data_IF_507687543773
#
_entry.id   IF_507687543773
#
_cell.length_a   1.000
_cell.length_b   1.000
_cell.length_c   1.000
_cell.angle_alpha   90.00
_cell.angle_beta   90.00
_cell.angle_gamma   90.00
#
_symmetry.space_group_name_H-M   'P 1'
#
loop_
_entity.id
_entity.type
_entity.pdbx_description
1 polymer ?
#
# COMPACT_ATOMS: atom_id res chain seq x y z
N UNK A 1 -5.67 -8.44 -3.02
CA UNK A 1 -5.08 -8.16 -4.49
C UNK A 1 -4.81 -6.35 -4.38
N UNK A 2 -3.63 -5.51 -5.17
CA UNK A 2 -2.95 -4.53 -4.89
C UNK A 2 -1.98 -4.65 -6.28
N UNK A 3 -2.38 -3.24 -6.66
CA UNK A 3 -1.20 -2.52 -7.67
C UNK A 3 -0.93 -1.38 -7.06
N UNK A 4 0.04 -0.61 -7.79
CA UNK A 4 0.96 0.51 -7.48
C UNK A 4 0.73 0.87 -8.89
N UNK A 5 -0.17 2.28 -9.82
CA UNK A 5 0.07 3.03 -10.38
C UNK A 5 1.17 3.63 -10.72
N UNK A 6 1.67 3.99 -11.84
CA UNK A 6 2.31 5.29 -11.91
C UNK A 6 2.41 5.80 -14.08
N UNK A 7 2.25 6.90 -13.69
CA UNK A 7 2.32 7.11 -15.51
C UNK A 7 0.59 6.50 -16.17
N UNK A 8 0.04 6.27 -15.72
CA UNK A 8 -1.15 5.21 -16.41
C UNK A 8 -0.47 3.69 -16.53
N UNK A 9 0.40 3.53 -15.96
CA UNK A 9 1.03 2.18 -15.88
C UNK A 9 1.49 1.34 -14.28
N UNK A 10 1.31 0.24 -14.21
CA UNK A 10 1.15 -0.41 -12.92
C UNK A 10 2.94 -0.16 -13.27
N UNK A 11 3.32 0.18 -12.03
CA UNK A 11 4.66 -0.47 -11.09
C UNK A 11 4.95 -1.34 -10.81
N UNK A 12 3.90 -1.89 -10.15
CA UNK A 12 3.64 -3.66 -9.77
C UNK A 12 2.02 -3.52 -9.87
N UNK A 13 2.11 -5.16 -9.47
CA UNK A 13 0.46 -5.57 -9.11
C UNK A 13 1.26 -7.30 -8.06
N UNK A 14 0.31 -7.41 -7.25
CA UNK A 14 0.14 -8.25 -6.41
C UNK A 14 -0.85 -8.81 -6.17
N UNK A 15 -0.62 -9.96 -5.68
CA UNK A 15 -1.79 -10.67 -4.66
C UNK A 15 -0.94 -11.03 -3.06
N UNK A 16 -1.64 -11.37 -1.82
CA UNK A 16 -1.36 -11.14 -0.77
C UNK A 16 -0.86 -12.74 -0.52
N UNK A 17 0.27 -13.27 -1.03
CA UNK A 17 1.20 -14.13 -0.82
C UNK A 17 2.00 -13.85 0.44
N UNK A 18 1.99 -14.47 1.00
CA UNK A 18 2.87 -14.56 2.50
C UNK A 18 4.33 -14.10 1.98
N UNK A 19 4.82 -13.05 2.61
CA UNK A 19 6.99 -13.07 2.63
C UNK A 19 7.33 -14.05 3.22
N UNK A 20 8.40 -14.47 2.21
CA UNK A 20 9.92 -15.18 2.86
C UNK A 20 10.26 -14.22 4.21
N UNK A 21 11.27 -14.45 4.64
CA UNK A 21 11.85 -13.77 5.92
C UNK A 21 13.43 -12.38 5.07
N UNK A 22 13.60 -13.18 3.94
CA UNK A 22 14.20 -12.10 3.02
C UNK A 22 13.78 -11.35 2.13
N UNK A 23 12.25 -11.13 2.29
CA UNK A 23 11.57 -10.66 1.29
C UNK A 23 10.83 -9.44 2.15
N UNK A 24 10.93 -9.78 3.57
CA UNK A 24 10.29 -8.69 4.65
C UNK A 24 11.31 -8.09 5.25
N UNK A 25 13.13 -8.26 4.99
CA UNK A 25 13.74 -7.37 4.97
C UNK A 25 14.41 -6.98 3.92
N UNK A 26 14.01 -6.75 2.66
CA UNK A 26 14.05 -6.17 1.04
C UNK A 26 13.21 -4.84 1.09
N UNK A 27 12.01 -5.31 1.60
CA UNK A 27 10.67 -4.70 1.84
C UNK A 27 10.80 -3.57 2.75
N UNK A 28 11.92 -3.80 3.68
CA UNK A 28 11.80 -2.97 5.03
C UNK A 28 10.74 -3.29 5.86
N UNK A 29 10.22 -4.23 6.11
CA UNK A 29 8.42 -4.57 6.71
C UNK A 29 8.89 -5.71 7.58
N UNK A 30 9.78 -5.98 8.37
CA UNK A 30 10.45 -7.40 8.79
C UNK A 30 9.66 -6.92 10.36
N UNK A 31 9.75 -6.03 10.50
CA UNK A 31 8.73 -6.00 12.18
C UNK A 31 7.78 -5.66 11.89
N UNK A 32 7.12 -5.71 11.18
CA UNK A 32 5.28 -5.28 10.86
C UNK A 32 4.59 -6.56 10.95
N UNK A 33 3.22 -6.42 11.27
CA UNK A 33 2.02 -7.39 11.07
C UNK A 33 1.29 -6.96 9.67
N UNK A 34 1.94 -7.94 8.97
CA UNK A 34 0.87 -7.83 7.77
C UNK A 34 -0.11 -8.82 7.35
N UNK A 35 -1.73 -8.06 7.22
CA UNK A 35 -2.54 -8.73 6.48
C UNK A 35 -2.81 -9.39 5.34
N UNK A 36 -3.49 -10.45 4.48
CA UNK A 36 -3.09 -10.43 3.09
C UNK A 36 -3.67 -9.41 2.18
N UNK A 37 -4.13 -8.14 2.42
CA UNK A 37 -3.90 -6.80 1.85
C UNK A 37 -2.87 -5.92 2.13
N UNK A 38 -2.36 -6.17 3.22
CA UNK A 38 -1.16 -5.30 3.11
C UNK A 38 -0.06 -5.88 2.45
N UNK A 39 0.04 -7.04 2.53
CA UNK A 39 0.69 -8.09 1.71
C UNK A 39 0.71 -7.43 0.26
N UNK A 40 -0.28 -8.04 -0.02
CA UNK A 40 -0.46 -7.44 -1.34
C UNK A 40 0.34 -6.40 -2.04
N UNK A 41 -0.34 -5.11 -1.27
CA UNK A 41 0.06 -3.53 -1.09
C UNK A 41 2.03 -3.61 -1.30
N UNK A 42 2.18 -4.24 -0.33
CA UNK A 42 3.94 -4.19 -0.48
C UNK A 42 4.82 -5.15 -1.13
N UNK A 43 4.26 -5.88 -1.91
CA UNK A 43 4.31 -6.77 -2.93
C UNK A 43 4.40 -5.56 -4.32
N UNK A 44 3.25 -5.00 -4.86
CA UNK A 44 2.96 -4.44 -5.48
C UNK A 44 3.89 -2.88 -5.49
N UNK A 45 3.86 -2.19 -4.67
CA UNK A 45 5.31 -1.35 -4.37
C UNK A 45 6.55 -1.75 -4.58
N UNK A 46 6.84 -2.63 -4.28
CA UNK A 46 8.40 -2.92 -4.25
C UNK A 46 8.54 -4.01 -5.30
N UNK A 47 7.86 -3.96 -6.32
CA UNK A 47 8.31 -4.72 -7.61
C UNK A 47 9.20 -3.38 -8.42
N UNK A 48 9.12 -2.33 -8.06
CA UNK A 48 9.79 -1.12 -8.23
C UNK A 48 9.54 -0.32 -7.47
N UNK A 49 10.18 0.15 -6.21
CA UNK A 49 9.88 1.26 -5.25
C UNK A 49 10.37 2.98 -6.08
N UNK A 50 10.78 2.67 -6.76
CA UNK A 50 11.59 4.30 -7.72
C UNK A 50 10.21 4.39 -8.25
N UNK A 51 10.09 3.52 -9.22
CA UNK A 51 8.71 3.59 -9.83
C UNK A 51 7.19 4.51 -9.25
N UNK A 52 7.50 3.97 -8.11
CA UNK A 52 6.04 3.67 -7.26
C UNK A 52 6.39 5.30 -6.03
N UNK A 53 6.96 6.05 -6.23
CA UNK A 53 7.16 7.07 -5.84
C UNK A 53 6.40 8.06 -6.69
N UNK A 54 5.35 8.76 -5.62
CA UNK A 54 3.75 8.87 -5.77
C UNK A 54 3.08 8.05 -6.82
N UNK A 55 2.71 6.98 -6.12
CA UNK A 55 1.80 6.27 -6.76
C UNK A 55 0.37 6.37 -6.86
N UNK A 56 -0.10 5.74 -7.52
CA UNK A 56 -1.52 6.43 -7.05
C UNK A 56 -2.13 4.65 -6.56
N UNK A 57 -2.67 3.92 -5.54
CA UNK A 57 -2.78 2.53 -5.22
C UNK A 57 -3.98 2.10 -5.51
N UNK A 58 -4.31 1.15 -6.40
CA UNK A 58 -5.52 0.27 -5.79
C UNK A 58 -5.55 -1.03 -5.42
N UNK A 59 -6.98 -1.10 -4.23
CA UNK A 59 -7.18 -2.21 -3.23
C UNK A 59 -8.07 -3.19 -3.82
N UNK A 60 -7.85 -4.38 -3.78
CA UNK A 60 -9.58 -5.04 -4.55
C UNK A 60 -10.06 -5.60 -3.37
N UNK A 61 -10.11 -5.16 -1.87
CA UNK A 61 -10.87 -5.30 -0.77
C UNK A 61 -10.73 -4.20 0.16
N UNK A 62 -11.50 -4.80 1.09
CA UNK A 62 -11.93 -3.32 2.02
C UNK A 62 -10.02 -3.10 3.06
N UNK A 63 -10.28 -1.81 2.86
CA UNK A 63 -8.28 -1.28 3.61
C UNK A 63 -8.49 -1.40 4.91
N UNK A 64 -7.37 -2.15 5.80
CA UNK A 64 -7.10 -2.42 6.85
C UNK A 64 -6.21 -0.94 7.44
N UNK A 65 -6.02 -1.28 9.13
CA UNK A 65 -5.26 -0.41 9.70
C UNK A 65 -3.86 -0.62 9.45
N UNK A 66 -3.83 -2.53 8.81
CA UNK A 66 -1.95 -2.64 8.92
C UNK A 66 -1.67 -1.69 7.11
N UNK A 67 -2.37 -1.80 6.23
CA UNK A 67 -2.06 -1.50 5.13
C UNK A 67 -1.96 0.35 4.76
N UNK A 68 -2.99 0.45 5.44
CA UNK A 68 -2.77 1.94 6.00
C UNK A 68 -1.54 2.67 6.75
N UNK A 69 -0.98 1.65 7.43
CA UNK A 69 -0.10 2.35 8.35
C UNK A 69 0.85 1.51 7.47
N UNK A 70 1.43 0.53 6.31
CA UNK A 70 2.15 1.12 5.66
C UNK A 70 2.20 2.08 4.97
N UNK A 71 0.83 2.41 3.76
CA UNK A 71 1.00 3.65 3.25
C UNK A 71 1.15 5.33 3.56
N UNK A 72 0.85 5.33 4.94
CA UNK A 72 0.99 6.30 5.72
C UNK A 72 2.54 6.91 5.29
N UNK A 73 3.77 6.17 5.90
CA UNK A 73 4.74 6.52 5.93
C UNK A 73 5.41 6.81 4.33
N UNK A 74 4.84 6.06 2.90
CA UNK A 74 4.94 5.95 2.24
C UNK A 74 4.49 6.78 1.18
N UNK A 75 5.83 7.64 -0.01
CA UNK A 75 5.25 8.83 -0.60
C UNK A 75 4.30 8.35 -1.88
N UNK A 76 3.32 8.48 -1.57
CA UNK A 76 1.71 8.57 -2.39
C UNK A 76 0.60 9.29 -3.06
N UNK A 77 0.28 9.40 -3.67
CA UNK A 77 -0.77 10.10 -4.26
C UNK A 77 -2.45 10.17 -4.10
N UNK A 78 -2.66 8.90 -4.15
CA UNK A 78 -4.07 8.85 -3.85
C UNK A 78 -3.86 6.99 -3.81
N UNK A 79 -5.21 6.61 -2.83
CA UNK A 79 -5.80 4.98 -2.91
C UNK A 79 -7.72 4.98 -3.77
N UNK A 80 -7.72 4.20 -3.92
CA UNK A 80 -8.80 3.59 -4.32
C UNK A 80 -9.05 2.10 -4.01
N UNK A 81 -10.48 1.99 -3.29
CA UNK A 81 -10.26 0.58 -2.51
C UNK A 81 -12.25 0.84 -2.29
N UNK A 82 -12.65 -0.76 -2.10
CA UNK A 82 -14.45 -0.75 -2.53
C UNK A 82 -14.48 -0.30 -1.08
N UNK A 83 -13.96 -0.27 0.06
CA UNK A 83 -14.26 0.12 1.30
C UNK A 83 -13.49 0.12 1.83
N UNK A 84 -13.17 0.95 3.60
CA UNK A 84 -12.08 1.58 4.24
C UNK A 84 -12.49 0.81 5.95
N UNK A 85 -11.99 0.69 6.33
CA UNK A 85 -12.21 0.49 8.22
C UNK A 85 -11.98 2.12 9.35
N UNK A 86 -12.93 2.40 9.69
CA UNK A 86 -12.73 3.28 10.47
C UNK A 86 -11.55 4.15 10.77
N UNK A 87 -10.74 3.81 10.98
CA UNK A 87 -9.50 3.72 11.69
C UNK A 87 -8.70 3.83 10.67
N UNK A 88 -8.59 2.98 9.53
CA UNK A 88 -7.66 3.27 8.50
C UNK A 88 -8.00 4.12 7.68
N UNK A 89 -9.14 4.63 7.08
CA UNK A 89 -9.39 5.66 7.01
C UNK A 89 -9.13 6.96 7.70
N UNK A 90 -8.98 7.16 8.65
CA UNK A 90 -8.99 8.41 9.63
C UNK A 90 -7.24 8.44 9.32
N UNK A 91 -6.74 7.33 9.52
CA UNK A 91 -4.97 7.22 9.14
C UNK A 91 -4.64 7.86 7.85
N UNK A 92 -5.47 7.26 6.83
CA UNK A 92 -5.24 8.12 5.25
C UNK A 92 -5.51 9.60 4.89
N UNK A 93 -6.85 10.08 5.57
CA UNK A 93 -7.26 11.23 5.69
C UNK A 93 -6.22 12.74 6.19
N UNK A 94 -5.36 12.06 6.92
CA UNK A 94 -4.12 12.67 7.80
C UNK A 94 -2.91 12.99 6.53
N UNK A 95 -2.87 11.79 6.14
CA UNK A 95 -1.98 12.12 4.98
C UNK A 95 -1.65 13.07 4.44
N UNK A 96 -0.69 13.86 3.95
CA UNK A 96 -0.47 15.16 3.07
C UNK A 96 -1.31 16.43 3.27
N UNK A 97 -1.84 16.54 5.03
CA UNK A 97 -1.99 17.48 5.13
C UNK A 97 -3.45 17.61 5.20
N UNK A 98 -4.12 16.29 4.99
CA UNK A 98 -5.79 16.24 4.91
C UNK A 98 -5.77 16.48 2.84
N UNK A 99 -4.94 16.49 2.50
CA UNK A 99 -4.70 16.18 0.84
C UNK A 99 -4.66 14.81 0.32
N UNK A 100 -4.53 14.39 1.11
CA UNK A 100 -4.55 12.43 0.55
C UNK A 100 -5.65 12.55 -0.32
N UNK A 101 -5.62 11.78 -1.74
CA UNK A 101 -6.61 11.09 -1.90
C UNK A 101 -7.36 10.09 -1.93
N UNK A 102 -8.48 9.77 -1.46
CA UNK A 102 -8.93 8.00 -0.39
C UNK A 102 -10.69 7.99 -1.45
#
# INVERSE_FOLDING_TARGET
>A
AAASFKHVSPAGAAIGVPLSDEERIVYEVKDKELSPVATAYVRARNADPMCSFGDFVAISHEVDVATANILKIEVSDGIIAPGFQPEALETLKAKKQGKFIV
#
